data_IF_588864193587
#
_entry.id   IF_588864193587
#
_cell.length_a   1.000
_cell.length_b   1.000
_cell.length_c   1.000
_cell.angle_alpha   90.00
_cell.angle_beta   90.00
_cell.angle_gamma   90.00
#
_symmetry.space_group_name_H-M   'P 1'
#
loop_
_entity.id
_entity.type
_entity.pdbx_description
1 polymer ?
#
# COMPACT_ATOMS: atom_id res chain seq x y z
N UNK A 1 -27.59 14.32 -2.98
CA UNK A 1 -27.83 15.02 -1.62
C UNK A 1 -25.86 14.78 -0.97
N UNK A 2 -25.33 13.87 -1.51
CA UNK A 2 -23.78 13.52 -1.41
C UNK A 2 -23.08 14.25 -1.84
N UNK A 3 -23.42 15.01 -3.09
CA UNK A 3 -21.91 15.76 -3.55
C UNK A 3 -21.46 16.62 -2.68
N UNK A 4 -22.31 17.35 -1.74
CA UNK A 4 -22.24 18.95 -1.64
C UNK A 4 -21.47 18.67 -0.42
N UNK A 5 -21.30 17.49 0.68
CA UNK A 5 -19.99 17.18 1.58
C UNK A 5 -18.78 16.87 1.40
N UNK A 6 -18.57 16.27 0.52
CA UNK A 6 -17.58 16.18 0.04
C UNK A 6 -16.32 17.82 -0.90
N UNK A 7 -17.36 18.48 -1.29
CA UNK A 7 -16.63 19.81 -1.42
C UNK A 7 -16.52 20.85 -0.25
N UNK A 8 -17.18 20.58 0.33
CA UNK A 8 -16.52 21.01 1.93
C UNK A 8 -15.03 20.82 2.03
N UNK A 9 -15.12 19.22 2.36
CA UNK A 9 -13.91 19.11 2.78
C UNK A 9 -12.98 19.24 1.81
N UNK A 10 -13.10 19.44 0.43
CA UNK A 10 -11.86 19.93 -0.81
C UNK A 10 -12.07 21.40 -0.43
N UNK A 11 -13.11 22.29 -0.28
CA UNK A 11 -12.35 23.88 -0.07
C UNK A 11 -11.71 24.14 1.35
N UNK A 12 -11.68 23.03 2.58
CA UNK A 12 -11.06 23.06 3.66
C UNK A 12 -9.64 22.93 3.73
N UNK A 13 -9.39 21.73 2.75
CA UNK A 13 -8.31 21.12 1.99
C UNK A 13 -7.17 22.16 1.57
N UNK A 14 -7.93 23.37 0.44
CA UNK A 14 -7.49 24.39 0.35
C UNK A 14 -6.93 25.64 0.46
N UNK A 15 -7.86 26.08 2.45
CA UNK A 15 -7.42 26.97 2.69
C UNK A 15 -6.79 26.98 4.19
N UNK A 16 -6.32 25.49 4.42
CA UNK A 16 -5.54 24.88 5.40
C UNK A 16 -4.15 24.25 4.90
N UNK A 17 -3.82 24.99 3.69
CA UNK A 17 -2.03 24.01 3.20
C UNK A 17 -1.14 25.14 3.95
N UNK A 18 -0.95 24.63 5.12
CA UNK A 18 -0.06 24.68 5.72
C UNK A 18 -0.34 24.74 7.66
N UNK A 19 -1.31 23.94 8.16
CA UNK A 19 -1.67 23.77 9.45
C UNK A 19 -2.27 22.24 10.00
N UNK A 20 -1.90 21.51 9.09
CA UNK A 20 -2.01 19.92 9.61
C UNK A 20 -0.26 19.61 9.76
N UNK A 21 0.40 18.97 10.89
CA UNK A 21 1.28 18.80 11.19
C UNK A 21 0.58 17.17 10.36
N UNK A 22 1.59 16.70 9.57
CA UNK A 22 1.65 15.29 9.18
C UNK A 22 2.66 14.71 10.35
N UNK A 23 2.72 14.75 11.18
CA UNK A 23 3.78 14.11 12.14
C UNK A 23 3.39 12.89 12.14
N UNK A 24 4.27 12.18 11.63
CA UNK A 24 4.71 11.02 11.73
C UNK A 24 3.67 9.93 12.51
N UNK A 25 3.21 8.83 12.26
CA UNK A 25 2.25 8.22 13.00
C UNK A 25 2.52 7.48 14.02
N UNK A 26 2.09 7.88 15.07
CA UNK A 26 2.86 7.40 16.46
C UNK A 26 2.64 6.04 16.23
N UNK A 27 3.11 5.57 17.72
CA UNK A 27 2.88 4.13 17.90
C UNK A 27 1.91 3.75 18.06
N UNK A 28 0.79 4.44 18.98
CA UNK A 28 -0.02 4.27 19.74
C UNK A 28 -0.86 4.32 18.50
N UNK A 29 -0.83 5.01 17.52
CA UNK A 29 -1.54 5.26 16.57
C UNK A 29 -1.59 3.95 15.54
N UNK A 30 -0.33 3.34 15.20
CA UNK A 30 -0.36 1.84 14.31
C UNK A 30 -0.70 0.98 15.30
N UNK A 31 -0.85 0.99 16.74
CA UNK A 31 -1.29 -0.01 17.19
C UNK A 31 -2.70 -0.27 17.23
N UNK A 32 -3.52 1.16 17.09
CA UNK A 32 -4.94 1.49 17.39
C UNK A 32 -5.40 1.01 15.33
N UNK A 33 -4.26 1.11 14.55
CA UNK A 33 -4.67 0.90 12.94
C UNK A 33 -4.34 -0.68 12.85
N UNK A 34 -3.59 -1.13 13.79
CA UNK A 34 -3.31 -2.73 13.31
C UNK A 34 -4.78 -3.82 13.98
N UNK A 35 -4.96 -3.35 15.08
CA UNK A 35 -6.09 -3.86 15.59
C UNK A 35 -7.17 -3.36 15.16
N UNK A 36 -7.82 -2.22 14.78
CA UNK A 36 -9.09 -2.61 14.34
C UNK A 36 -8.61 -3.07 12.57
N UNK A 37 -7.60 -3.19 11.64
CA UNK A 37 -7.74 -3.73 10.88
C UNK A 37 -7.56 -5.25 10.99
N UNK A 38 -7.31 -5.62 12.07
CA UNK A 38 -7.36 -7.09 12.25
C UNK A 38 -8.75 -7.57 12.75
N UNK A 39 -9.61 -6.73 13.70
CA UNK A 39 -10.86 -7.07 14.06
C UNK A 39 -11.85 -6.86 12.93
N UNK A 40 -11.74 -5.44 11.78
CA UNK A 40 -12.37 -5.89 10.70
C UNK A 40 -11.69 -7.04 9.18
N UNK A 41 -10.86 -7.40 9.63
CA UNK A 41 -10.49 -8.76 8.44
C UNK A 41 -11.37 -10.49 8.89
N UNK A 42 -11.81 -9.95 10.36
CA UNK A 42 -12.48 -11.23 10.94
C UNK A 42 -13.76 -11.16 10.55
N UNK A 43 -14.32 -10.28 10.19
CA UNK A 43 -15.85 -9.79 9.58
C UNK A 43 -15.84 -10.81 8.48
N UNK A 44 -17.32 -11.47 7.86
CA UNK A 44 -17.43 -11.51 6.65
C UNK A 44 -17.47 -10.55 5.67
N UNK A 45 -17.12 -10.88 4.51
CA UNK A 45 -16.98 -10.04 3.42
C UNK A 45 -15.45 -9.17 3.55
N UNK A 46 -14.82 -9.00 4.63
CA UNK A 46 -13.73 -8.11 4.23
C UNK A 46 -12.55 -8.59 3.07
N UNK A 47 -12.30 -7.42 2.79
CA UNK A 47 -11.17 -7.55 1.67
C UNK A 47 -9.63 -8.05 1.70
N UNK A 48 -9.23 -9.24 0.56
CA UNK A 48 -8.57 -10.03 0.29
C UNK A 48 -6.88 -9.09 0.36
N UNK A 49 -6.83 -8.12 1.48
CA UNK A 49 -5.66 -7.66 1.60
C UNK A 49 -4.14 -8.40 0.92
N UNK A 50 -4.03 -9.93 1.03
CA UNK A 50 -2.98 -10.67 0.87
C UNK A 50 -2.59 -10.44 -1.19
N UNK A 51 -3.29 -10.28 -1.73
CA UNK A 51 -3.55 -10.39 -3.37
C UNK A 51 -2.61 -9.21 -3.31
N UNK A 52 -3.13 -8.15 -2.76
CA UNK A 52 -2.40 -6.50 -3.34
C UNK A 52 -0.71 -6.63 -2.67
N UNK A 53 -0.70 -7.21 -1.76
CA UNK A 53 0.64 -6.79 -1.37
C UNK A 53 1.70 -7.76 -2.36
N UNK A 54 1.61 -8.75 -3.21
CA UNK A 54 1.71 -9.88 -3.69
C UNK A 54 2.30 -9.56 -5.28
N UNK A 55 1.48 -8.48 -5.87
CA UNK A 55 0.89 -8.74 -7.04
C UNK A 55 2.86 -7.89 -8.17
N UNK A 56 3.19 -8.82 -9.01
CA UNK A 56 4.31 -8.64 -9.45
C UNK A 56 4.41 -7.84 -10.11
N UNK A 57 3.90 -6.99 -10.59
CA UNK A 57 4.11 -5.69 -11.74
C UNK A 57 3.59 -4.41 -10.66
N UNK A 58 3.49 -4.40 -9.35
CA UNK A 58 3.31 -3.36 -8.08
C UNK A 58 4.63 -3.24 -7.77
N UNK A 59 5.14 -2.05 -8.33
CA UNK A 59 6.36 -1.40 -8.00
C UNK A 59 6.43 -0.62 -7.03
N UNK A 60 5.39 0.31 -6.71
CA UNK A 60 5.32 1.65 -5.55
C UNK A 60 3.92 1.66 -5.04
N UNK A 61 4.44 2.21 -3.41
CA UNK A 61 3.72 1.76 -2.38
C UNK A 61 3.85 3.19 -2.17
N UNK A 62 2.49 4.09 -1.67
CA UNK A 62 2.46 5.23 -1.10
C UNK A 62 1.25 4.76 -0.17
N UNK A 63 1.50 5.53 1.22
CA UNK A 63 0.54 5.32 2.72
C UNK A 63 0.25 6.59 2.62
N UNK A 64 -0.60 6.58 3.32
CA UNK A 64 -1.10 7.99 4.10
C UNK A 64 -2.39 7.50 5.42
N UNK A 65 -2.53 8.64 6.42
CA UNK A 65 -3.10 8.43 7.38
C UNK A 65 -3.85 9.85 7.72
N UNK A 66 -5.41 9.75 8.29
CA UNK A 66 -6.08 10.64 8.64
C UNK A 66 -6.79 10.48 9.57
N UNK A 67 -7.27 11.57 11.05
CA UNK A 67 -7.57 11.69 11.91
C UNK A 67 -9.04 11.87 11.75
N UNK A 68 -10.22 11.08 11.65
CA UNK A 68 -11.73 11.66 11.44
C UNK A 68 -11.99 12.02 12.71
N UNK A 69 -12.79 13.16 12.75
CA UNK A 69 -13.68 13.35 13.57
C UNK A 69 -14.18 12.74 15.03
N UNK A 70 -14.31 13.08 15.93
CA UNK A 70 -14.41 12.27 17.52
C UNK A 70 -15.80 11.59 17.06
N UNK A 71 -16.92 11.81 16.57
CA UNK A 71 -17.89 11.20 16.54
C UNK A 71 -17.85 10.38 15.62
N UNK A 72 -17.13 10.12 14.39
CA UNK A 72 -16.60 8.73 13.87
C UNK A 72 -15.96 8.04 13.49
N UNK A 73 -14.97 8.56 14.86
CA UNK A 73 -14.16 7.35 15.61
C UNK A 73 -13.38 6.28 15.24
N UNK A 74 -12.68 6.81 14.03
CA UNK A 74 -11.93 6.27 13.10
C UNK A 74 -10.26 6.96 12.49
N UNK A 75 -9.15 6.31 13.03
CA UNK A 75 -7.85 6.93 12.23
C UNK A 75 -8.02 6.06 11.18
N UNK A 76 -8.21 6.59 9.78
CA UNK A 76 -8.39 5.92 8.50
C UNK A 76 -6.39 5.76 8.47
N UNK A 77 -6.21 5.15 7.81
CA UNK A 77 -4.95 4.73 6.78
C UNK A 77 -5.19 4.16 5.87
N UNK A 78 -4.29 4.71 4.58
CA UNK A 78 -4.92 3.84 3.04
C UNK A 78 -3.48 3.71 2.48
N UNK A 79 -2.84 2.31 2.12
CA UNK A 79 -2.15 2.75 0.84
C UNK A 79 -2.26 2.15 -0.48
N UNK A 80 -2.21 2.95 -1.30
CA UNK A 80 -2.09 2.79 -2.33
C UNK A 80 -0.89 1.44 -3.01
N UNK A 81 -1.05 0.73 -3.81
CA UNK A 81 -0.06 0.18 -4.68
C UNK A 81 0.02 0.10 -6.44
N UNK A 82 1.35 0.63 -6.91
CA UNK A 82 1.18 1.34 -8.19
C UNK A 82 1.77 0.18 -9.05
N UNK A 83 2.10 -0.07 -9.90
CA UNK A 83 0.13 0.30 -10.97
C UNK A 83 -0.51 -0.97 -10.49
N UNK A 84 -1.60 -0.52 -11.04
CA UNK A 84 -2.71 -1.35 -10.69
C UNK A 84 -2.94 -2.78 -10.87
N UNK A 85 -3.11 -4.33 -10.05
CA UNK A 85 -3.48 -4.71 -10.71
C UNK A 85 -4.74 -5.13 -11.59
N UNK A 86 -5.22 -6.14 -12.71
CA UNK A 86 -6.32 -6.94 -13.06
C UNK A 86 -6.73 -7.90 -11.81
N UNK A 87 -7.84 -7.32 -11.01
CA UNK A 87 -7.51 -8.23 -9.62
C UNK A 87 -8.66 -9.76 -10.16
N UNK A 88 -9.38 -9.39 -10.72
CA UNK A 88 -10.25 -10.28 -11.04
C UNK A 88 -10.11 -11.56 -12.31
N UNK A 89 -9.78 -12.98 -11.86
CA UNK A 89 -9.50 -14.04 -12.21
C UNK A 89 -7.94 -14.10 -12.96
N UNK A 90 -6.96 -13.32 -12.54
CA UNK A 90 -5.62 -13.48 -12.66
C UNK A 90 -4.70 -13.54 -11.53
N UNK A 91 -3.72 -14.39 -11.46
CA UNK A 91 -2.73 -14.63 -10.59
C UNK A 91 -2.07 -13.32 -10.75
N UNK A 92 -1.62 -13.01 -8.98
CA UNK A 92 -0.54 -12.22 -8.59
C UNK A 92 1.05 -12.20 -9.35
N UNK A 93 0.69 -13.19 -9.66
CA UNK A 93 2.49 -12.92 -10.13
C UNK A 93 2.51 -14.64 -10.60
N UNK A 94 3.45 -14.88 -11.49
CA UNK A 94 3.81 -16.31 -12.77
C UNK A 94 4.33 -17.08 -11.65
N UNK A 95 3.88 -18.61 -11.93
CA UNK A 95 4.63 -19.45 -11.06
C UNK A 95 6.23 -19.93 -11.96
N UNK A 96 6.85 -19.76 -10.80
CA UNK A 96 8.49 -20.27 -11.50
C UNK A 96 9.56 -19.80 -10.42
N UNK A 97 10.76 -20.09 -10.77
CA UNK A 97 11.89 -20.42 -9.75
C UNK A 97 12.19 -18.58 -9.78
N UNK A 98 12.18 -18.49 -8.21
CA UNK A 98 12.53 -16.98 -7.99
C UNK A 98 14.10 -16.22 -9.43
N UNK A 99 13.62 -14.75 -9.52
CA UNK A 99 14.32 -14.12 -10.24
C UNK A 99 14.05 -14.16 -11.77
N UNK A 100 13.33 -15.76 -12.23
CA UNK A 100 13.54 -16.19 -13.16
C UNK A 100 13.05 -15.12 -14.55
N UNK A 101 12.25 -14.04 -14.03
CA UNK A 101 12.19 -13.21 -15.13
C UNK A 101 12.38 -11.80 -14.81
N UNK A 102 13.23 -11.11 -13.86
CA UNK A 102 14.19 -10.06 -13.65
C UNK A 102 14.44 -9.50 -14.73
N UNK A 103 13.88 -8.22 -15.65
CA UNK A 103 14.20 -7.58 -16.15
C UNK A 103 15.98 -7.06 -16.43
N UNK A 104 16.77 -7.70 -15.75
CA UNK A 104 17.78 -7.58 -15.64
C UNK A 104 18.47 -8.46 -16.28
N UNK A 105 18.07 -9.28 -16.96
CA UNK A 105 18.76 -10.14 -18.23
C UNK A 105 19.19 -11.36 -17.88
N UNK A 106 20.06 -11.57 -16.51
CA UNK A 106 20.97 -11.80 -15.98
C UNK A 106 20.47 -12.56 -15.19
N UNK A 107 19.16 -12.45 -14.71
CA UNK A 107 18.61 -13.19 -13.44
C UNK A 107 18.79 -12.84 -12.28
N UNK A 108 19.69 -11.69 -11.69
CA UNK A 108 19.94 -10.90 -10.45
C UNK A 108 18.94 -10.51 -9.62
N UNK A 109 18.85 -10.82 -8.62
CA UNK A 109 17.34 -10.00 -7.51
C UNK A 109 18.50 -10.29 -6.52
N UNK A 110 17.38 -9.06 -5.59
CA UNK A 110 17.67 -9.00 -4.24
C UNK A 110 16.48 -9.54 -3.02
N UNK A 111 17.12 -10.92 -2.80
CA UNK A 111 16.01 -12.12 -1.99
C UNK A 111 14.79 -12.30 -2.43
N UNK A 112 15.45 -12.71 -3.73
CA UNK A 112 14.19 -13.14 -4.41
C UNK A 112 13.04 -12.37 -5.33
N UNK A 113 13.67 -11.11 -5.09
CA UNK A 113 12.55 -9.88 -5.46
C UNK A 113 13.38 -9.04 -6.87
N UNK A 114 12.71 -9.18 -7.85
CA UNK A 114 13.50 -7.99 -8.88
C UNK A 114 13.46 -6.42 -8.31
N UNK A 115 15.01 -6.28 -8.53
CA UNK A 115 15.38 -5.05 -8.32
C UNK A 115 16.06 -4.42 -9.36
N UNK A 116 15.40 -2.91 -10.20
CA UNK A 116 16.32 -2.78 -11.26
C UNK A 116 17.78 -2.14 -11.01
N UNK A 117 18.32 -1.96 -9.77
CA UNK A 117 19.44 -1.63 -9.36
C UNK A 117 20.32 -2.96 -9.28
N UNK A 118 19.65 -3.93 -9.34
CA UNK A 118 20.67 -5.84 -9.68
C UNK A 118 20.89 -5.89 -10.98
N UNK A 119 21.62 -5.05 -11.77
CA UNK A 119 22.62 -5.14 -13.06
C UNK A 119 23.63 -6.20 -13.04
N UNK A 120 24.38 -6.21 -12.14
CA UNK A 120 25.33 -7.39 -12.11
C UNK A 120 25.31 -8.38 -10.50
N UNK A 121 25.76 -9.41 -10.32
CA UNK A 121 25.89 -10.22 -9.20
C UNK A 121 27.10 -9.25 -7.68
N UNK A 122 26.49 -9.21 -7.24
CA UNK A 122 27.25 -8.18 -6.17
C UNK A 122 26.42 -8.59 -4.90
N UNK A 123 26.76 -8.00 -3.55
CA UNK A 123 26.42 -7.70 -2.20
C UNK A 123 24.75 -7.25 -2.36
N UNK A 124 24.03 -8.40 -1.99
CA UNK A 124 22.28 -8.29 -1.87
C UNK A 124 21.47 -8.28 -3.56
N UNK A 125 22.46 -8.79 -4.71
CA UNK A 125 22.22 -8.95 -5.67
C UNK A 125 22.56 -10.39 -6.41
N UNK A 126 21.86 -11.33 -6.08
CA UNK A 126 22.03 -12.68 -6.34
C UNK A 126 21.18 -13.34 -7.02
N UNK A 127 21.31 -14.45 -7.66
CA UNK A 127 20.55 -15.44 -7.84
C UNK A 127 19.88 -16.54 -7.51
#
# INVERSE_FOLDING_TARGET
MFQLECLICYLIIQSSAGLLPQTTLSKEDQEEIVNVHNEYRRLEGASNMELLLVWATAKQIGCGFTKCLPEIGSTVFVCLYIPFGKYTGVRPYQKGPGCANCTSGLRWCDRGLCNSRCTKAGPGCGK
#
